data_IF_490546709875
#
_entry.id   IF_490546709875
#
_cell.length_a   1.000
_cell.length_b   1.000
_cell.length_c   1.000
_cell.angle_alpha   90.00
_cell.angle_beta   90.00
_cell.angle_gamma   90.00
#
_symmetry.space_group_name_H-M   'P 1'
#
loop_
_entity.id
_entity.type
_entity.pdbx_description
1 polymer ?
#
# COMPACT_ATOMS: atom_id res chain seq x y z
N UNK A 1 -28.80 4.59 20.56
CA UNK A 1 -27.76 4.59 21.52
C UNK A 1 -27.20 5.91 21.31
N UNK A 2 -26.24 6.61 22.54
CA UNK A 2 -25.91 7.53 22.61
C UNK A 2 -24.33 7.32 23.04
N UNK A 3 -23.37 7.62 21.87
CA UNK A 3 -22.06 7.47 22.18
C UNK A 3 -21.45 8.98 22.56
N UNK A 4 -20.34 8.75 23.54
CA UNK A 4 -19.59 10.16 24.17
C UNK A 4 -18.26 9.80 24.43
N UNK A 5 -17.52 10.68 23.64
CA UNK A 5 -15.60 10.72 23.48
C UNK A 5 -15.30 12.27 23.87
N UNK A 6 -14.77 12.04 24.65
CA UNK A 6 -14.23 13.31 25.10
C UNK A 6 -15.70 14.76 25.23
N UNK A 7 -16.02 14.29 26.12
CA UNK A 7 -17.72 15.45 26.02
C UNK A 7 -18.28 15.66 24.71
N UNK A 8 -17.79 14.97 23.40
CA UNK A 8 -19.01 14.96 22.12
C UNK A 8 -19.70 13.83 22.09
N UNK A 9 -20.76 13.79 21.88
CA UNK A 9 -21.81 13.12 21.97
C UNK A 9 -22.48 12.69 20.37
N UNK A 10 -22.72 11.80 20.28
CA UNK A 10 -23.00 10.88 18.91
C UNK A 10 -24.11 10.12 19.06
N UNK A 11 -25.24 10.69 18.39
CA UNK A 11 -25.90 9.37 18.21
C UNK A 11 -26.12 8.09 17.40
N UNK A 12 -25.98 7.05 17.90
CA UNK A 12 -25.86 5.69 17.39
C UNK A 12 -26.70 5.07 17.13
N UNK A 13 -27.12 4.84 15.91
CA UNK A 13 -28.17 3.60 15.45
C UNK A 13 -27.26 2.30 15.04
N UNK A 14 -27.31 1.18 15.80
CA UNK A 14 -26.79 0.17 15.28
C UNK A 14 -27.47 -0.34 13.97
N UNK A 15 -26.44 0.15 13.00
CA UNK A 15 -26.53 -0.31 11.32
C UNK A 15 -26.68 -2.26 11.76
N UNK A 16 -27.11 -3.14 10.62
CA UNK A 16 -27.38 -4.17 10.73
C UNK A 16 -25.86 -4.49 9.26
N UNK A 17 -25.12 -3.53 10.11
CA UNK A 17 -23.74 -4.04 9.12
C UNK A 17 -22.92 -5.21 9.48
N UNK A 18 -23.08 -6.62 8.82
CA UNK A 18 -22.16 -7.25 9.01
C UNK A 18 -20.71 -6.75 9.17
N UNK A 19 -19.93 -6.68 10.45
CA UNK A 19 -18.60 -6.74 10.43
C UNK A 19 -18.10 -7.83 9.60
N UNK A 20 -17.41 -7.51 8.43
CA UNK A 20 -16.70 -8.45 8.18
C UNK A 20 -15.89 -8.85 8.61
N UNK A 21 -15.87 -9.56 8.99
CA UNK A 21 -14.89 -10.68 9.71
C UNK A 21 -14.63 -11.70 8.72
N UNK A 22 -13.93 -11.60 7.87
CA UNK A 22 -13.20 -12.15 7.09
C UNK A 22 -11.66 -12.67 7.39
N UNK A 23 -11.89 -13.17 8.96
CA UNK A 23 -11.32 -14.15 9.43
C UNK A 23 -11.30 -15.52 8.51
N UNK A 24 -12.19 -15.80 7.31
CA UNK A 24 -12.33 -16.77 6.92
C UNK A 24 -11.35 -16.88 5.53
N UNK A 25 -10.75 -17.76 5.60
CA UNK A 25 -10.34 -18.55 4.73
C UNK A 25 -9.37 -16.99 3.68
N UNK A 26 -8.31 -16.69 4.49
CA UNK A 26 -7.00 -16.20 3.45
C UNK A 26 -6.64 -17.26 2.83
N UNK A 27 -6.93 -17.44 2.01
CA UNK A 27 -5.93 -18.80 0.64
C UNK A 27 -4.66 -18.64 1.33
N UNK A 28 -3.50 -17.53 1.49
CA UNK A 28 -2.35 -17.32 1.86
C UNK A 28 -2.31 -16.42 3.28
N UNK A 29 -1.96 -17.57 4.11
CA UNK A 29 -1.43 -17.21 5.62
C UNK A 29 -0.27 -16.38 5.63
N UNK A 30 0.18 -15.17 5.33
CA UNK A 30 1.25 -14.88 4.80
C UNK A 30 2.38 -15.23 6.43
N UNK A 31 3.52 -15.89 6.42
CA UNK A 31 4.07 -15.74 7.11
C UNK A 31 6.00 -15.22 7.01
N UNK A 32 5.88 -14.71 8.22
CA UNK A 32 7.67 -13.81 8.00
C UNK A 32 8.18 -14.22 7.24
N UNK A 33 8.85 -15.51 6.77
CA UNK A 33 9.47 -15.86 6.47
C UNK A 33 9.40 -16.20 4.93
N UNK A 34 8.03 -15.86 4.28
CA UNK A 34 7.75 -15.82 2.99
C UNK A 34 7.82 -14.18 2.52
N UNK A 35 7.93 -13.40 3.39
CA UNK A 35 8.04 -12.07 3.21
C UNK A 35 9.69 -11.59 2.93
N UNK A 36 10.10 -10.84 1.71
CA UNK A 36 11.21 -10.20 1.83
C UNK A 36 11.05 -8.29 1.84
N UNK A 37 11.57 -8.22 2.91
CA UNK A 37 12.08 -6.67 3.02
C UNK A 37 13.29 -6.81 3.02
N UNK A 38 13.42 -5.13 2.89
CA UNK A 38 15.30 -4.42 3.08
C UNK A 38 15.65 -5.18 4.36
N UNK A 39 16.90 -4.73 4.65
CA UNK A 39 17.44 -5.50 6.11
C UNK A 39 16.78 -4.62 7.04
N UNK A 40 16.38 -2.92 7.07
CA UNK A 40 16.45 -2.51 8.10
C UNK A 40 15.03 -2.56 8.39
N UNK A 41 14.21 -2.97 7.32
CA UNK A 41 12.53 -3.11 8.06
C UNK A 41 12.91 -4.63 8.96
N UNK A 42 13.11 -5.48 7.66
CA UNK A 42 13.17 -7.19 8.31
C UNK A 42 13.53 -6.97 9.99
N UNK A 43 15.09 -6.64 10.53
CA UNK A 43 15.43 -6.46 11.63
C UNK A 43 14.47 -5.77 12.71
N UNK A 44 13.69 -4.92 12.36
CA UNK A 44 12.68 -3.78 12.78
C UNK A 44 11.39 -4.78 13.01
N UNK A 45 11.13 -5.48 11.84
CA UNK A 45 9.67 -6.41 12.46
C UNK A 45 9.99 -8.08 12.76
N UNK A 46 11.30 -8.38 12.72
CA UNK A 46 11.53 -9.71 14.11
C UNK A 46 11.47 -8.92 15.67
N UNK A 47 12.29 -7.79 15.98
CA UNK A 47 12.05 -7.09 16.99
C UNK A 47 10.30 -7.08 17.51
N UNK A 48 9.40 -6.52 17.03
CA UNK A 48 8.38 -6.11 16.92
C UNK A 48 7.80 -7.63 17.07
N UNK A 49 7.78 -8.30 16.02
CA UNK A 49 7.06 -9.93 16.64
C UNK A 49 7.17 -10.37 18.11
N UNK A 50 8.87 -10.18 18.25
CA UNK A 50 8.89 -10.81 19.55
C UNK A 50 8.38 -9.90 21.20
N UNK A 51 8.58 -8.77 20.48
CA UNK A 51 7.63 -7.79 21.54
C UNK A 51 6.29 -7.89 21.70
N UNK A 52 5.63 -7.98 20.65
CA UNK A 52 4.25 -8.34 20.73
C UNK A 52 3.97 -9.45 21.25
N UNK A 53 5.03 -10.57 22.09
CA UNK A 53 4.54 -12.12 22.61
C UNK A 53 4.47 -11.40 24.45
N UNK A 54 4.93 -10.18 24.57
CA UNK A 54 5.07 -9.85 25.61
C UNK A 54 4.05 -8.20 26.16
N UNK A 55 3.90 -7.74 24.74
CA UNK A 55 3.23 -6.37 25.07
C UNK A 55 2.59 -5.90 23.69
N UNK A 56 1.58 -5.02 24.09
CA UNK A 56 1.26 -4.70 22.31
C UNK A 56 1.67 -2.87 22.52
N UNK A 57 1.92 -2.55 21.22
CA UNK A 57 1.95 -1.11 20.68
C UNK A 57 1.90 -0.90 19.56
N UNK A 58 1.27 0.54 18.91
CA UNK A 58 0.70 0.98 17.92
C UNK A 58 2.00 1.44 17.05
N UNK A 59 1.64 0.66 15.69
CA UNK A 59 2.65 0.70 14.88
C UNK A 59 2.22 1.52 13.44
N UNK A 60 3.13 3.04 13.10
CA UNK A 60 3.08 3.58 11.55
C UNK A 60 3.99 2.80 10.87
N UNK A 61 3.11 2.16 10.06
CA UNK A 61 3.89 1.70 8.44
C UNK A 61 3.64 3.17 7.58
N UNK A 62 4.97 3.90 7.28
CA UNK A 62 5.61 4.82 6.38
C UNK A 62 6.11 4.41 5.25
N UNK A 63 5.63 4.79 3.83
CA UNK A 63 6.59 4.73 2.40
C UNK A 63 5.66 4.71 1.90
N UNK A 64 6.35 4.77 0.51
CA UNK A 64 5.51 4.68 -1.25
C UNK A 64 4.52 3.42 -0.92
N UNK A 65 3.96 3.75 -2.23
CA UNK A 65 2.60 3.03 -2.41
C UNK A 65 3.17 1.53 -2.99
N UNK A 66 2.75 0.16 -2.76
CA UNK A 66 3.28 -0.99 -3.07
C UNK A 66 4.67 -1.56 -2.08
N UNK A 67 5.28 -0.90 -1.22
CA UNK A 67 5.85 -1.46 -0.54
C UNK A 67 6.14 -2.61 0.59
N UNK A 68 4.36 -2.94 0.16
CA UNK A 68 4.04 -4.00 1.31
C UNK A 68 3.49 -3.80 2.67
N UNK A 69 3.11 -2.43 3.13
CA UNK A 69 2.82 -2.36 4.43
C UNK A 69 1.89 -3.13 5.04
N UNK A 70 0.56 -2.57 4.12
CA UNK A 70 -0.87 -3.22 4.11
C UNK A 70 -0.84 -5.07 4.24
N UNK A 71 0.54 -5.97 3.59
CA UNK A 71 0.78 -7.06 3.69
C UNK A 71 1.01 -7.30 4.77
N UNK A 72 2.26 -6.67 5.32
CA UNK A 72 2.95 -6.44 6.38
C UNK A 72 2.04 -6.70 7.32
N UNK A 73 0.96 -5.90 7.88
CA UNK A 73 0.64 -5.48 8.93
C UNK A 73 -0.31 -7.10 8.85
N UNK A 74 -0.84 -7.69 8.34
CA UNK A 74 -1.83 -8.42 7.98
C UNK A 74 -1.04 -9.95 8.38
N UNK A 75 0.15 -10.01 7.86
CA UNK A 75 1.48 -10.44 8.56
C UNK A 75 2.03 -10.99 10.00
N UNK A 76 1.90 -9.96 10.59
CA UNK A 76 1.85 -9.48 11.82
C UNK A 76 0.47 -10.23 11.92
N UNK A 77 -0.60 -9.72 11.89
CA UNK A 77 -1.58 -10.54 12.78
C UNK A 77 -1.72 -12.36 12.46
N UNK A 78 -1.29 -12.74 11.51
CA UNK A 78 -1.52 -14.24 11.01
C UNK A 78 -0.09 -14.78 11.88
N UNK A 79 1.51 -14.12 11.92
CA UNK A 79 1.99 -14.90 13.01
C UNK A 79 1.78 -14.69 14.39
N UNK A 80 1.05 -13.78 14.75
CA UNK A 80 0.52 -13.64 16.31
C UNK A 80 -0.63 -14.33 16.64
N UNK A 81 -1.26 -15.06 15.49
CA UNK A 81 -2.93 -15.64 15.26
C UNK A 81 -4.10 -14.58 15.67
N UNK A 82 -3.69 -13.36 15.51
CA UNK A 82 -4.86 -12.43 16.06
C UNK A 82 -6.02 -12.14 15.07
N UNK A 83 -7.28 -11.78 15.53
CA UNK A 83 -8.06 -11.19 14.75
C UNK A 83 -7.59 -10.04 14.11
N UNK A 84 -7.90 -9.69 12.63
CA UNK A 84 -7.32 -8.54 11.91
C UNK A 84 -8.65 -7.85 11.32
N UNK A 85 -8.84 -6.76 11.64
CA UNK A 85 -9.62 -5.70 10.95
C UNK A 85 -9.44 -4.97 10.32
N UNK A 86 -9.85 -4.79 8.92
CA UNK A 86 -9.43 -3.52 7.88
C UNK A 86 -10.24 -2.12 8.27
N UNK A 87 -9.54 -0.81 7.94
CA UNK A 87 -10.24 -0.19 8.44
C UNK A 87 -10.10 0.84 6.86
N UNK A 88 -10.06 1.49 6.08
CA UNK A 88 -9.87 2.12 5.22
C UNK A 88 -9.65 4.40 6.16
N UNK A 89 -9.02 5.10 5.97
CA UNK A 89 -9.02 6.12 6.27
C UNK A 89 -10.16 7.23 6.29
N UNK A 90 -11.00 6.89 5.12
CA UNK A 90 -11.86 7.65 4.13
C UNK A 90 -13.37 7.30 4.71
N UNK A 91 -13.50 5.93 5.84
CA UNK A 91 -14.68 5.08 6.20
C UNK A 91 -15.57 6.32 7.00
N UNK A 92 -16.64 5.98 6.98
CA UNK A 92 -17.64 7.04 7.53
C UNK A 92 -17.62 6.89 9.31
N UNK A 93 -17.90 7.78 9.79
CA UNK A 93 -17.43 7.82 11.82
C UNK A 93 -18.53 6.60 12.28
N UNK A 94 -19.75 6.54 11.63
CA UNK A 94 -20.35 5.47 11.88
C UNK A 94 -20.23 3.99 12.16
N UNK A 95 -19.55 3.59 11.09
CA UNK A 95 -18.60 2.49 10.45
C UNK A 95 -17.60 2.19 11.74
N UNK A 96 -16.78 3.21 11.61
CA UNK A 96 -15.44 2.98 12.75
C UNK A 96 -16.07 2.64 14.17
N UNK A 97 -17.13 3.06 14.64
CA UNK A 97 -17.76 3.31 16.34
C UNK A 97 -18.18 1.75 16.13
N UNK A 98 -19.15 1.28 14.95
CA UNK A 98 -19.33 -0.10 14.96
C UNK A 98 -18.23 -1.32 15.13
N UNK A 99 -17.15 -0.90 14.24
CA UNK A 99 -15.84 -1.55 14.16
C UNK A 99 -15.36 -1.70 15.78
N UNK A 100 -15.00 -0.68 16.22
CA UNK A 100 -14.60 -0.97 17.40
C UNK A 100 -15.46 -0.77 18.44
N UNK A 101 -16.63 -1.10 18.56
CA UNK A 101 -17.45 -1.38 19.57
C UNK A 101 -17.24 -3.06 19.76
N UNK A 102 -17.26 -3.65 18.02
CA UNK A 102 -17.45 -5.03 18.00
C UNK A 102 -16.03 -5.53 17.57
N UNK A 103 -15.36 -5.20 17.98
CA UNK A 103 -13.73 -6.01 17.66
C UNK A 103 -13.18 -6.46 18.51
N UNK A 104 -13.26 -8.12 18.47
CA UNK A 104 -12.64 -8.86 20.06
C UNK A 104 -11.45 -8.29 20.48
N UNK A 105 -11.31 -9.22 21.67
CA UNK A 105 -10.30 -8.92 22.04
C UNK A 105 -8.53 -9.38 21.66
N UNK A 106 -7.92 -8.50 21.54
CA UNK A 106 -6.21 -8.85 21.15
C UNK A 106 -6.18 -8.35 19.62
N UNK A 107 -7.52 -8.09 18.65
CA UNK A 107 -7.95 -7.81 17.49
C UNK A 107 -6.73 -6.82 17.29
N UNK A 108 -6.19 -7.12 15.49
CA UNK A 108 -5.29 -5.86 15.15
C UNK A 108 -6.03 -5.50 14.06
N UNK A 109 -6.05 -4.09 14.68
CA UNK A 109 -7.11 -2.97 13.62
C UNK A 109 -5.89 -1.95 12.83
N UNK A 110 -6.00 -2.79 11.18
CA UNK A 110 -5.66 -2.00 10.28
C UNK A 110 -6.35 -0.68 10.08
N UNK A 111 -5.64 0.69 9.67
CA UNK A 111 -5.89 1.71 9.26
C UNK A 111 -5.39 2.51 8.09
N UNK A 112 -5.77 1.63 7.27
CA UNK A 112 -5.00 2.18 5.70
C UNK A 112 -5.33 3.81 5.47
N UNK A 113 -4.21 4.18 5.02
CA UNK A 113 -4.07 5.25 4.68
C UNK A 113 -4.29 6.69 5.76
N UNK A 114 -4.35 6.27 6.87
CA UNK A 114 -4.57 7.10 7.90
C UNK A 114 -4.20 8.50 7.75
N UNK A 115 -3.47 9.20 6.56
CA UNK A 115 -3.50 10.48 6.59
C UNK A 115 -4.78 10.99 5.50
N UNK A 116 -5.55 10.47 5.00
CA UNK A 116 -6.88 10.45 4.92
C UNK A 116 -8.36 10.71 5.90
N UNK A 117 -7.98 10.60 6.95
CA UNK A 117 -9.34 10.50 7.84
C UNK A 117 -9.14 12.00 8.10
N UNK A 118 -11.18 12.28 8.29
CA UNK A 118 -11.22 13.44 8.46
C UNK A 118 -11.30 13.65 9.40
N UNK A 119 -11.27 14.87 10.06
CA UNK A 119 -11.20 15.44 11.36
C UNK A 119 -12.36 14.84 12.19
N UNK A 120 -13.50 14.83 11.89
CA UNK A 120 -14.73 14.36 12.67
C UNK A 120 -14.57 12.53 13.17
N UNK A 121 -13.75 12.23 12.31
CA UNK A 121 -13.36 10.70 12.57
C UNK A 121 -11.97 10.52 13.29
N UNK A 122 -11.01 11.42 13.32
CA UNK A 122 -9.84 11.33 14.03
C UNK A 122 -9.95 11.79 15.83
N UNK A 123 -11.45 12.67 15.55
CA UNK A 123 -11.48 12.69 17.33
C UNK A 123 -12.29 11.67 17.81
N UNK A 124 -12.58 10.49 17.09
CA UNK A 124 -12.59 9.42 17.54
C UNK A 124 -11.43 8.43 17.94
N UNK A 125 -10.96 8.34 16.99
CA UNK A 125 -9.84 7.48 16.91
C UNK A 125 -8.89 7.57 17.54
N UNK A 126 -8.10 9.11 17.75
CA UNK A 126 -7.38 9.44 18.24
C UNK A 126 -7.17 9.34 20.41
N UNK A 127 -8.13 9.05 20.59
CA UNK A 127 -8.35 8.79 21.91
C UNK A 127 -8.22 7.14 21.98
N UNK A 128 -9.00 6.86 21.23
CA UNK A 128 -9.45 4.99 20.95
C UNK A 128 -8.12 4.73 21.14
N UNK A 129 -6.99 5.27 20.28
CA UNK A 129 -5.68 4.83 20.12
C UNK A 129 -4.23 4.76 21.63
N UNK A 130 -4.96 6.33 22.34
CA UNK A 130 -4.19 7.02 23.42
C UNK A 130 -4.25 5.72 24.50
N UNK A 131 -5.68 5.85 24.92
CA UNK A 131 -6.23 5.84 25.88
C UNK A 131 -6.31 4.28 26.03
N UNK A 132 -6.57 3.67 24.88
CA UNK A 132 -7.63 2.21 24.60
C UNK A 132 -8.69 2.06 25.34
N UNK A 133 -9.66 3.17 24.95
CA UNK A 133 -11.15 3.69 25.62
C UNK A 133 -11.38 3.97 24.20
N UNK A 134 -13.24 4.26 24.58
CA UNK A 134 -14.13 4.68 24.00
C UNK A 134 -15.57 4.86 25.14
N UNK A 135 -16.19 5.88 24.96
CA UNK A 135 -17.35 6.30 25.76
C UNK A 135 -19.00 5.94 25.29
N UNK A 136 -19.37 5.35 25.33
CA UNK A 136 -20.98 4.95 25.35
C UNK A 136 -21.86 5.02 25.78
N UNK A 137 -22.85 5.83 25.99
CA UNK A 137 -23.83 6.22 26.46
C UNK A 137 -23.55 6.84 28.09
N UNK A 138 -22.14 6.87 28.36
CA UNK A 138 -21.90 7.92 28.98
C UNK A 138 -20.84 6.53 30.18
N UNK A 139 -20.87 5.61 29.30
CA UNK A 139 -19.92 4.12 30.12
C UNK A 139 -18.99 4.50 29.40
N UNK A 140 -18.11 3.92 30.43
CA UNK A 140 -16.22 3.77 29.47
C UNK A 140 -16.46 2.43 29.13
N UNK A 141 -16.13 2.14 28.13
CA UNK A 141 -15.67 0.41 27.25
C UNK A 141 -13.99 0.99 26.90
N UNK A 142 -13.18 -0.41 27.65
CA UNK A 142 -11.82 -0.58 27.55
C UNK A 142 -11.65 -1.27 26.50
N UNK A 143 -10.43 -1.02 25.27
CA UNK A 143 -10.67 -1.50 23.90
C UNK A 143 -9.11 -2.38 24.41
N UNK A 144 -9.45 -3.68 23.59
CA UNK A 144 -7.81 -4.25 24.49
C UNK A 144 -7.76 -4.53 22.63
N UNK A 145 -7.21 -4.12 22.01
CA UNK A 145 -7.08 -3.93 20.52
C UNK A 145 -5.54 -2.96 20.08
N UNK A 146 -4.67 -3.44 18.91
CA UNK A 146 -3.88 -3.13 18.68
C UNK A 146 -3.88 -2.38 17.52
N UNK A 147 -3.57 -1.10 17.45
CA UNK A 147 -3.77 -0.08 16.26
C UNK A 147 -2.33 -0.55 15.42
N UNK A 148 -2.74 -0.87 14.04
CA UNK A 148 -1.62 -0.78 12.53
C UNK A 148 -2.00 0.22 11.89
N UNK A 149 -1.61 1.74 11.70
CA UNK A 149 -1.70 2.92 10.49
C UNK A 149 -0.63 2.61 9.72
N UNK A 150 -1.16 2.94 8.35
CA UNK A 150 -0.09 3.09 7.13
C UNK A 150 -0.46 4.57 6.35
N UNK A 151 0.58 5.05 6.06
CA UNK A 151 0.10 6.07 5.09
C UNK A 151 1.83 6.21 4.23
N UNK A 152 1.05 6.77 2.58
CA UNK A 152 1.94 7.36 2.20
C UNK A 152 2.84 8.49 1.99
N UNK A 153 1.75 9.42 3.08
CA UNK A 153 2.41 10.73 3.50
C UNK A 153 2.21 11.01 4.53
N UNK A 154 3.59 10.21 5.38
CA UNK A 154 3.67 10.45 6.86
C UNK A 154 3.64 12.06 6.89
N UNK A 155 4.58 12.76 6.52
CA UNK A 155 4.82 14.09 7.27
C UNK A 155 3.24 15.00 6.93
N UNK A 156 2.38 14.28 6.60
CA UNK A 156 1.13 15.36 6.65
C UNK A 156 -0.14 14.83 8.07
N UNK A 157 0.77 14.15 8.78
CA UNK A 157 0.16 13.23 9.73
C UNK A 157 0.07 14.49 10.90
N UNK A 158 -0.77 14.81 11.94
CA UNK A 158 -0.82 15.51 12.62
C UNK A 158 -0.14 15.48 13.20
N UNK A 159 0.81 16.18 14.51
CA UNK A 159 2.02 15.58 15.46
C UNK A 159 1.11 15.05 16.46
N UNK A 160 0.14 15.00 17.59
CA UNK A 160 -0.83 14.26 18.03
C UNK A 160 -0.91 13.03 17.15
N UNK A 161 -1.29 12.61 16.11
CA UNK A 161 -1.37 11.04 15.73
C UNK A 161 -0.07 10.12 16.07
N UNK A 162 1.03 11.00 14.82
CA UNK A 162 2.11 10.53 15.23
C UNK A 162 2.79 10.33 16.16
N UNK A 163 2.65 10.98 17.13
CA UNK A 163 3.26 11.16 18.20
C UNK A 163 2.72 9.48 19.57
N UNK A 164 1.51 8.85 18.78
CA UNK A 164 0.95 7.36 19.07
C UNK A 164 1.71 6.42 18.72
N UNK A 165 2.33 6.08 17.57
CA UNK A 165 2.76 5.36 17.14
C UNK A 165 3.75 5.01 16.97
N UNK A 166 4.66 3.79 17.05
CA UNK A 166 5.92 3.59 16.48
C UNK A 166 6.08 3.54 15.19
N UNK A 167 7.26 4.04 14.46
CA UNK A 167 7.14 4.56 12.88
C UNK A 167 8.21 3.81 12.37
N UNK A 168 7.73 2.41 11.32
CA UNK A 168 8.61 1.96 10.51
C UNK A 168 8.67 2.15 9.30
N UNK A 169 9.77 3.18 8.38
CA UNK A 169 9.39 3.29 7.14
C UNK A 169 10.09 2.26 6.13
N UNK A 170 8.92 2.46 5.59
CA UNK A 170 9.26 1.15 4.44
C UNK A 170 9.32 1.87 3.15
N UNK A 171 10.81 1.54 2.63
CA UNK A 171 11.40 1.69 1.59
C UNK A 171 11.11 0.82 0.07
N UNK A 172 11.39 1.85 -0.90
CA UNK A 172 11.32 0.86 -2.27
C UNK A 172 12.18 -0.23 -2.16
N UNK A 173 11.43 -1.50 -2.62
CA UNK A 173 11.99 -2.32 -2.91
C UNK A 173 13.46 -2.66 -3.64
N UNK A 174 14.67 -3.31 -3.86
CA UNK A 174 15.74 -3.09 -4.76
C UNK A 174 15.89 -3.74 -5.73
N UNK A 175 15.89 -4.18 -7.06
CA UNK A 175 15.64 -4.87 -8.21
C UNK A 175 16.01 -6.22 -7.69
N UNK A 176 16.78 -6.65 -7.01
CA UNK A 176 17.10 -7.70 -6.97
C UNK A 176 16.28 -8.65 -6.04
N UNK A 177 15.61 -7.50 -4.87
CA UNK A 177 15.09 -8.09 -3.94
C UNK A 177 13.47 -8.72 -4.74
N UNK A 178 12.87 -7.71 -5.81
CA UNK A 178 11.77 -7.85 -6.15
C UNK A 178 11.96 -9.66 -7.32
N UNK A 179 12.89 -9.49 -7.71
CA UNK A 179 13.40 -10.83 -8.74
C UNK A 179 13.26 -11.25 -7.71
N UNK A 180 13.90 -12.08 -6.53
CA UNK A 180 13.69 -12.75 -6.18
C UNK A 180 12.38 -13.11 -4.89
N UNK A 181 11.50 -12.19 -4.92
CA UNK A 181 10.04 -12.47 -4.82
C UNK A 181 9.24 -12.90 -6.29
N UNK A 182 9.35 -12.35 -7.23
CA UNK A 182 8.80 -13.22 -8.40
C UNK A 182 9.44 -14.46 -8.56
N UNK A 183 10.67 -14.63 -8.63
CA UNK A 183 11.08 -16.01 -8.74
C UNK A 183 10.27 -17.27 -7.32
N UNK A 184 9.99 -16.42 -5.90
CA UNK A 184 9.23 -17.11 -4.96
C UNK A 184 8.22 -17.38 -5.14
N UNK A 185 6.83 -16.81 -6.25
CA UNK A 185 5.70 -16.56 -7.26
C UNK A 185 6.01 -17.59 -8.00
N UNK A 186 7.41 -18.19 -8.43
CA UNK A 186 7.09 -19.14 -9.23
C UNK A 186 7.43 -18.94 -10.56
N UNK A 187 8.25 -17.32 -11.29
CA UNK A 187 8.54 -17.32 -11.77
C UNK A 187 10.04 -17.48 -12.59
N UNK A 188 9.99 -18.32 -13.79
CA UNK A 188 11.42 -18.26 -14.42
C UNK A 188 12.56 -16.98 -14.22
N UNK A 189 13.74 -17.11 -14.60
CA UNK A 189 14.48 -16.34 -14.33
C UNK A 189 14.33 -15.15 -15.91
N UNK A 190 13.83 -15.82 -16.89
CA UNK A 190 13.37 -14.86 -18.17
C UNK A 190 12.35 -14.34 -18.32
N UNK A 191 11.50 -14.66 -17.26
CA UNK A 191 9.93 -13.89 -16.97
C UNK A 191 10.33 -13.01 -15.91
N UNK A 192 11.20 -13.23 -15.40
CA UNK A 192 11.37 -12.18 -13.79
C UNK A 192 12.18 -11.18 -14.67
N UNK A 193 12.90 -11.29 -15.18
CA UNK A 193 13.50 -10.55 -15.87
C UNK A 193 13.07 -9.39 -16.88
N UNK A 194 12.18 -9.78 -17.57
CA UNK A 194 11.23 -9.33 -18.84
C UNK A 194 10.09 -8.34 -17.91
N UNK A 195 9.83 -8.79 -16.86
CA UNK A 195 8.60 -8.29 -15.75
C UNK A 195 9.41 -6.89 -15.18
N UNK A 196 10.57 -7.19 -14.82
CA UNK A 196 11.24 -6.00 -13.96
C UNK A 196 12.20 -4.68 -15.48
N UNK A 197 12.20 -5.56 -16.25
CA UNK A 197 12.15 -4.50 -17.70
C UNK A 197 11.43 -3.27 -17.48
N UNK A 198 10.69 -3.84 -17.35
CA UNK A 198 8.88 -3.25 -17.89
C UNK A 198 8.86 -1.96 -16.70
N UNK A 199 8.46 -2.62 -15.14
CA UNK A 199 8.58 -2.02 -13.84
C UNK A 199 9.05 -2.16 -12.54
N UNK A 200 8.82 -2.03 -11.93
CA UNK A 200 9.51 -2.04 -9.98
C UNK A 200 8.45 -2.22 -9.40
N UNK A 201 6.86 -1.48 -10.05
CA UNK A 201 6.38 -1.27 -9.28
C UNK A 201 5.04 -2.93 -8.87
N UNK A 202 5.36 -2.91 -7.15
CA UNK A 202 5.16 -4.49 -6.86
C UNK A 202 3.53 -4.89 -7.05
N UNK A 203 2.75 -3.76 -7.23
CA UNK A 203 1.74 -3.65 -7.45
C UNK A 203 1.32 -4.14 -9.09
N UNK A 204 1.93 -3.57 -9.89
CA UNK A 204 1.82 -3.72 -11.31
C UNK A 204 2.30 -5.14 -11.29
N UNK A 205 3.55 -5.71 -10.81
CA UNK A 205 3.50 -6.88 -11.03
C UNK A 205 2.47 -7.95 -11.03
N UNK A 206 2.66 -7.85 -9.48
CA UNK A 206 1.46 -9.12 -9.04
C UNK A 206 0.33 -9.04 -9.75
N UNK A 207 -0.35 -7.79 -10.65
CA UNK A 207 -1.12 -8.03 -11.67
C UNK A 207 -0.87 -8.80 -12.59
N UNK A 208 0.09 -8.98 -13.09
CA UNK A 208 0.87 -8.93 -14.30
C UNK A 208 1.06 -10.92 -13.76
N UNK A 209 1.64 -10.78 -12.70
CA UNK A 209 1.71 -12.35 -12.51
C UNK A 209 0.31 -12.94 -12.49
N UNK A 210 -0.40 -12.12 -11.98
CA UNK A 210 -2.14 -13.11 -11.98
C UNK A 210 -2.65 -13.81 -13.67
N UNK A 211 -2.73 -12.43 -14.21
CA UNK A 211 -2.27 -12.61 -15.77
C UNK A 211 -1.83 -13.34 -16.74
N UNK A 212 -0.59 -13.67 -16.36
CA UNK A 212 0.46 -15.12 -16.72
C UNK A 212 -0.25 -16.29 -16.18
N UNK A 213 -0.42 -16.62 -14.65
CA UNK A 213 -0.97 -17.76 -14.60
C UNK A 213 -2.82 -17.85 -14.79
N UNK A 214 -3.04 -17.53 -15.33
CA UNK A 214 -4.30 -17.77 -15.86
C UNK A 214 -3.69 -18.64 -17.61
N UNK A 215 -2.85 -18.70 -17.75
CA UNK A 215 -1.86 -19.64 -18.86
C UNK A 215 -1.28 -20.22 -18.58
N UNK A 216 -1.80 -20.79 -16.99
CA UNK A 216 -0.41 -21.85 -16.34
C UNK A 216 0.69 -21.30 -15.67
N UNK A 217 2.01 -22.01 -16.40
CA UNK A 217 3.09 -21.84 -15.89
C UNK A 217 3.15 -20.02 -15.97
N UNK A 218 4.23 -19.38 -15.31
CA UNK A 218 4.89 -17.93 -15.43
C UNK A 218 6.34 -18.74 -16.05
N UNK A 219 6.11 -18.56 -17.05
CA UNK A 219 7.39 -18.55 -17.89
C UNK A 219 7.45 -17.62 -18.87
N UNK A 220 8.29 -17.30 -20.06
CA UNK A 220 8.94 -16.54 -20.78
C UNK A 220 7.91 -15.97 -21.96
N UNK A 221 7.45 -17.27 -22.45
CA UNK A 221 6.42 -17.48 -23.55
C UNK A 221 5.13 -16.73 -23.03
N UNK A 222 4.38 -17.09 -21.64
CA UNK A 222 3.45 -16.77 -21.43
C UNK A 222 3.42 -15.23 -21.16
N UNK A 223 4.55 -14.88 -20.58
CA UNK A 223 5.01 -13.40 -20.53
C UNK A 223 4.77 -12.96 -21.60
N UNK A 224 5.11 -13.20 -22.78
CA UNK A 224 4.94 -12.40 -23.83
C UNK A 224 3.69 -12.08 -24.48
N UNK A 225 2.96 -13.31 -24.36
CA UNK A 225 1.69 -13.61 -24.36
C UNK A 225 0.88 -12.43 -24.21
N UNK A 226 0.72 -12.33 -22.61
CA UNK A 226 0.53 -11.03 -21.56
C UNK A 226 1.04 -9.74 -22.31
N UNK A 227 2.43 -9.60 -22.41
CA UNK A 227 3.01 -8.48 -22.84
C UNK A 227 1.91 -8.20 -23.85
N UNK A 228 1.83 -8.85 -25.28
CA UNK A 228 1.21 -8.63 -26.47
C UNK A 228 -0.44 -7.87 -25.89
N UNK A 229 -1.17 -8.19 -24.56
CA UNK A 229 -2.29 -8.00 -24.88
C UNK A 229 -2.12 -6.76 -24.15
N UNK A 230 -1.18 -6.40 -23.44
CA UNK A 230 -0.92 -5.28 -22.38
C UNK A 230 -0.40 -4.27 -23.31
N UNK A 231 0.35 -4.60 -24.91
CA UNK A 231 1.00 -3.64 -25.60
C UNK A 231 2.53 -3.46 -25.06
N UNK A 232 2.61 -4.08 -24.26
CA UNK A 232 4.44 -4.09 -23.90
C UNK A 232 5.43 -4.62 -24.82
N UNK A 233 6.21 -4.42 -25.62
CA UNK A 233 7.58 -4.25 -26.34
C UNK A 233 8.23 -5.50 -25.04
N UNK A 234 8.52 -6.71 -25.20
CA UNK A 234 9.35 -7.33 -24.58
C UNK A 234 10.98 -6.90 -24.43
N UNK A 235 11.71 -6.32 -25.61
CA UNK A 235 13.05 -6.00 -25.68
C UNK A 235 13.27 -4.84 -25.01
N UNK A 236 12.17 -3.54 -25.17
CA UNK A 236 12.30 -2.49 -24.61
C UNK A 236 11.90 -2.81 -23.35
N UNK A 237 11.47 -3.14 -22.68
CA UNK A 237 10.21 -2.69 -21.45
C UNK A 237 9.41 -1.77 -21.41
N UNK A 238 9.05 -1.10 -22.84
CA UNK A 238 7.97 0.23 -22.67
C UNK A 238 6.45 -0.03 -23.02
N UNK A 239 5.62 -0.15 -22.63
CA UNK A 239 3.69 0.15 -23.07
C UNK A 239 4.13 1.39 -24.38
N UNK A 240 3.00 1.00 -25.54
CA UNK A 240 3.12 1.82 -26.41
C UNK A 240 2.84 2.64 -26.14
N UNK A 241 1.84 3.10 -25.15
CA UNK A 241 1.73 4.95 -24.38
C UNK A 241 3.09 5.60 -23.75
N UNK A 242 4.11 4.66 -23.25
CA UNK A 242 5.00 5.36 -22.68
C UNK A 242 6.25 5.13 -24.44
N UNK A 243 6.23 4.48 -25.31
CA UNK A 243 6.88 4.76 -26.68
C UNK A 243 6.35 6.46 -27.22
N UNK A 244 5.00 6.53 -27.30
CA UNK A 244 4.13 7.47 -27.86
C UNK A 244 4.52 8.49 -26.66
N UNK A 245 4.92 8.76 -25.53
CA UNK A 245 5.02 9.79 -24.60
C UNK A 245 6.51 10.03 -25.05
N UNK A 246 7.52 9.17 -25.63
CA UNK A 246 8.99 9.50 -25.64
C UNK A 246 8.94 10.45 -27.30
N UNK A 247 8.57 9.58 -28.05
CA UNK A 247 8.04 10.52 -29.21
C UNK A 247 7.64 12.05 -29.28
N UNK A 248 6.71 12.15 -29.02
CA UNK A 248 6.43 13.34 -28.54
C UNK A 248 8.04 14.05 -27.71
N UNK A 249 8.41 13.66 -27.10
CA UNK A 249 9.26 14.47 -26.76
C UNK A 249 10.90 14.66 -27.14
N UNK A 250 10.38 13.83 -28.52
CA UNK A 250 11.96 14.08 -29.77
C UNK A 250 11.27 15.64 -30.29
N UNK A 251 10.34 15.96 -30.69
CA UNK A 251 10.35 17.52 -30.83
C UNK A 251 10.79 18.74 -29.63
N UNK A 252 11.17 18.42 -28.54
CA UNK A 252 11.76 19.34 -27.53
C UNK A 252 10.85 19.11 -26.28
N UNK A 253 10.89 19.91 -25.40
CA UNK A 253 10.69 20.07 -24.42
C UNK A 253 9.37 20.79 -24.07
N UNK A 254 8.04 20.23 -23.21
CA UNK A 254 6.73 20.30 -23.22
C UNK A 254 6.48 20.17 -21.56
N UNK A 255 5.37 20.59 -21.65
CA UNK A 255 4.60 20.83 -20.58
C UNK A 255 4.07 19.41 -20.15
N UNK A 256 3.25 19.22 -19.09
CA UNK A 256 2.62 18.28 -18.44
C UNK A 256 1.21 18.06 -18.87
N UNK A 257 0.42 19.57 -18.87
CA UNK A 257 -0.97 19.74 -19.69
C UNK A 257 -0.57 19.37 -21.61
N UNK A 258 0.37 19.37 -21.75
CA UNK A 258 0.48 19.87 -23.12
C UNK A 258 0.61 18.13 -24.03
N UNK A 259 1.57 17.60 -23.11
CA UNK A 259 1.69 16.32 -23.42
C UNK A 259 1.06 15.15 -23.05
N UNK A 260 -0.11 15.77 -22.03
CA UNK A 260 -1.91 15.06 -21.95
C UNK A 260 -2.85 15.21 -22.97
N UNK A 261 -2.39 16.71 -23.15
CA UNK A 261 -3.53 17.00 -24.47
C UNK A 261 -3.20 15.98 -25.84
N UNK A 262 -1.54 16.53 -26.13
CA UNK A 262 -1.16 15.59 -26.96
C UNK A 262 -1.42 13.69 -27.28
N UNK A 263 -1.22 13.49 -26.11
CA UNK A 263 -1.60 11.73 -25.74
C UNK A 263 -3.06 11.60 -25.39
N UNK A 264 -4.20 12.70 -25.41
CA UNK A 264 -5.14 12.16 -25.07
C UNK A 264 -5.60 11.49 -24.23
N UNK A 265 -4.83 11.50 -22.76
CA UNK A 265 -5.04 11.29 -21.38
C UNK A 265 -4.77 12.38 -20.45
N UNK A 266 -4.98 11.55 -18.75
CA UNK A 266 -5.61 12.72 -17.94
C UNK A 266 -3.74 13.29 -17.32
N UNK A 267 -3.52 13.80 -17.06
CA UNK A 267 -2.28 14.40 -16.34
C UNK A 267 -1.79 13.45 -15.32
N UNK A 268 -2.93 13.01 -14.46
CA UNK A 268 -2.69 11.86 -13.36
C UNK A 268 -1.65 10.93 -14.09
N UNK A 269 -2.49 10.18 -15.28
CA UNK A 269 -2.54 9.07 -15.49
C UNK A 269 -0.59 8.87 -16.28
N UNK A 270 -0.56 10.56 -17.28
CA UNK A 270 0.25 10.58 -18.18
C UNK A 270 1.90 10.38 -16.20
N UNK A 271 1.91 11.20 -15.27
CA UNK A 271 2.69 11.19 -13.95
C UNK A 271 2.75 9.92 -13.68
N UNK A 272 1.81 8.84 -13.46
CA UNK A 272 1.94 7.46 -13.38
C UNK A 272 3.09 6.89 -14.59
N UNK A 273 2.89 7.09 -15.48
CA UNK A 273 3.79 6.52 -16.27
C UNK A 273 5.26 7.08 -16.65
N UNK A 274 5.03 8.08 -16.43
CA UNK A 274 6.73 9.13 -15.70
C UNK A 274 7.39 8.41 -14.82
N UNK A 275 7.00 7.89 -13.61
CA UNK A 275 7.83 7.29 -12.44
C UNK A 275 8.99 6.01 -13.35
N UNK A 276 8.19 4.94 -13.75
CA UNK A 276 9.10 4.18 -14.65
C UNK A 276 9.66 4.76 -15.74
N UNK A 277 9.82 6.02 -16.68
CA UNK A 277 10.56 6.42 -17.70
C UNK A 277 11.74 7.28 -17.17
N UNK A 278 11.24 8.00 -15.38
CA UNK A 278 12.37 8.68 -14.78
C UNK A 278 13.04 7.50 -14.61
N UNK A 279 12.65 6.30 -13.85
CA UNK A 279 13.58 5.64 -13.13
C UNK A 279 14.63 4.64 -14.36
N UNK A 280 14.07 4.86 -15.19
CA UNK A 280 14.66 3.96 -16.51
C UNK A 280 15.75 5.04 -17.14
N UNK A 281 15.72 6.00 -16.29
CA UNK A 281 16.35 7.80 -17.23
C UNK A 281 16.47 8.17 -18.19
N UNK A 282 15.26 7.59 -18.96
CA UNK A 282 14.45 8.24 -20.21
C UNK A 282 14.22 9.67 -20.41
N UNK A 283 14.04 10.01 -18.95
CA UNK A 283 13.01 11.37 -18.64
C UNK A 283 13.64 11.87 -18.04
N UNK A 284 13.96 13.40 -18.18
CA UNK A 284 13.95 14.39 -16.70
C UNK A 284 12.66 15.20 -16.74
N UNK A 285 12.37 15.45 -15.22
CA UNK A 285 11.29 16.35 -15.29
C UNK A 285 11.74 17.56 -14.74
N UNK A 286 11.47 18.88 -14.95
CA UNK A 286 12.19 20.18 -14.15
C UNK A 286 10.08 20.74 -14.04
N UNK A 287 10.37 22.09 -13.34
CA UNK A 287 9.26 23.09 -12.91
C UNK A 287 9.53 23.93 -14.59
N UNK A 288 10.46 23.92 -15.69
CA UNK A 288 10.53 23.66 -17.10
C UNK A 288 9.36 23.11 -18.23
N UNK A 289 9.42 21.63 -17.48
CA UNK A 289 8.91 20.78 -18.24
C UNK A 289 9.50 19.75 -18.34
N UNK A 290 9.08 18.71 -19.12
CA UNK A 290 9.80 17.22 -19.25
C UNK A 290 10.56 17.64 -21.04
N UNK A 291 11.52 16.62 -20.71
CA UNK A 291 12.34 16.32 -21.86
C UNK A 291 13.20 14.97 -21.79
N UNK A 292 13.99 14.40 -22.99
CA UNK A 292 14.55 13.46 -22.88
C UNK A 292 16.00 13.33 -22.41
N UNK A 293 16.04 12.48 -21.39
CA UNK A 293 17.46 12.46 -20.72
C UNK A 293 18.22 12.68 -21.66
N UNK A 294 20.18 13.35 -21.46
CA UNK A 294 20.88 13.62 -22.38
C UNK A 294 21.70 12.42 -22.31
N UNK A 295 21.43 10.81 -21.69
CA UNK A 295 22.29 10.12 -21.24
C UNK A 295 21.37 9.04 -22.70
N UNK A 296 21.75 8.80 -23.56
CA UNK A 296 21.31 7.96 -24.71
C UNK A 296 22.15 7.26 -25.12
N UNK A 297 23.14 6.36 -24.38
CA UNK A 297 23.39 5.23 -24.51
C UNK A 297 22.64 4.19 -24.09
N UNK A 298 22.11 3.48 -24.75
CA UNK A 298 21.29 2.45 -24.79
C UNK A 298 22.32 1.30 -25.57
#
# INVERSE_FOLDING_TARGET
MLVEIRGCKFHYEPSQTQVIEKVGEILDSPKFEDVIYPAEVEEAMKLILNHLKVEDFNLLFGGVRGCGKTFSARMLACETQRPFIYMSGNMNKQKIIDILLNAKPKSIILIDEVHGLRDSVAEIIYPAIQDSEIYIDGERKILDVMFIATSTEVQKLPPPLYDRFFLIEFEELEREQLKQILMKKGCDVLSANALLKFTNNFRVLNTLIKMINLYGKINIENTKKVFKIKRIDIDSGLSEIQKKYLKVLEDGKISLRGLALQLNRSEDYIKSIETDLIRKRLVSVSSRGRMLSDNQNI
#
